data_IF_387554781358
#
_entry.id   IF_387554781358
#
_cell.length_a   1.000
_cell.length_b   1.000
_cell.length_c   1.000
_cell.angle_alpha   90.00
_cell.angle_beta   90.00
_cell.angle_gamma   90.00
#
_symmetry.space_group_name_H-M   'P 1'
#
loop_
_entity.id
_entity.type
_entity.pdbx_description
1 polymer ?
#
# COMPACT_ATOMS: atom_id res chain seq x y z
N UNK A 1 0.96 16.87 -13.08
CA UNK A 1 1.04 15.27 -12.46
C UNK A 1 -0.48 15.09 -12.07
N UNK A 2 -0.68 13.36 -12.06
CA UNK A 2 -1.62 13.05 -10.96
C UNK A 2 -1.50 12.79 -9.93
N UNK A 3 -2.69 13.00 -8.56
CA UNK A 3 -2.15 12.97 -7.10
C UNK A 3 -1.60 11.41 -7.14
N UNK A 4 -1.33 11.48 -5.81
CA UNK A 4 -0.83 9.88 -5.52
C UNK A 4 -1.89 9.28 -5.14
N UNK A 5 -3.02 9.76 -4.63
CA UNK A 5 -4.04 8.98 -4.40
C UNK A 5 -4.51 8.51 -5.44
N UNK A 6 -4.62 9.26 -6.91
CA UNK A 6 -5.60 8.64 -8.46
C UNK A 6 -4.29 7.53 -8.70
N UNK A 7 -3.13 7.13 -8.21
CA UNK A 7 -2.28 6.67 -9.01
C UNK A 7 -2.75 4.56 -8.38
N UNK A 8 -3.59 4.74 -8.02
CA UNK A 8 -3.95 3.71 -7.61
C UNK A 8 -3.33 3.22 -6.75
N UNK A 9 -2.87 3.45 -5.23
CA UNK A 9 -2.18 3.09 -4.54
C UNK A 9 -2.96 2.56 -2.93
N UNK A 10 -2.84 2.12 -2.46
CA UNK A 10 -2.84 2.10 -0.77
C UNK A 10 -2.29 3.35 0.38
N UNK A 11 -2.69 3.76 0.68
CA UNK A 11 -2.56 4.95 1.38
C UNK A 11 -2.17 4.07 2.76
N UNK A 12 -0.81 4.87 3.26
CA UNK A 12 -0.59 3.90 4.85
C UNK A 12 -1.39 4.94 5.77
N UNK A 13 -1.82 3.98 6.44
CA UNK A 13 -3.05 4.34 7.76
C UNK A 13 -2.42 5.26 8.58
N UNK A 14 -2.55 5.98 9.08
CA UNK A 14 -2.17 7.36 10.35
C UNK A 14 -1.47 6.72 11.28
N UNK A 15 -2.31 5.52 11.80
CA UNK A 15 -2.04 5.04 12.98
C UNK A 15 -0.79 3.99 13.09
N UNK A 16 0.33 4.06 12.28
CA UNK A 16 1.58 3.44 11.66
C UNK A 16 2.40 3.81 12.44
N UNK A 17 3.39 3.04 13.10
CA UNK A 17 4.45 2.65 13.97
C UNK A 17 5.97 2.70 13.44
N UNK A 18 5.86 2.76 12.26
CA UNK A 18 6.86 2.35 11.30
C UNK A 18 6.58 2.87 10.02
N UNK A 19 7.76 3.56 9.48
CA UNK A 19 7.62 3.79 7.78
C UNK A 19 6.95 3.15 6.93
N UNK A 20 5.91 2.83 6.18
CA UNK A 20 5.49 2.23 4.85
C UNK A 20 5.52 3.05 3.70
N UNK A 21 5.73 1.97 2.52
CA UNK A 21 5.93 2.21 1.12
C UNK A 21 4.18 2.62 0.78
N UNK A 22 4.15 2.79 -0.15
CA UNK A 22 2.48 2.73 -0.91
C UNK A 22 2.48 1.40 -1.61
N UNK A 23 1.54 0.86 -1.41
CA UNK A 23 1.06 -0.54 -1.96
C UNK A 23 0.27 -0.47 -3.23
N UNK A 24 0.57 -0.87 -4.45
CA UNK A 24 0.12 -0.58 -5.68
C UNK A 24 -1.23 -1.32 -5.06
N UNK A 25 -2.28 -1.17 -5.65
CA UNK A 25 -3.63 -1.74 -6.02
C UNK A 25 -3.87 -2.55 -6.62
N UNK A 26 -3.19 -2.65 -7.75
CA UNK A 26 -3.44 -4.05 -8.83
C UNK A 26 -2.79 -4.84 -8.19
N UNK A 27 -1.51 -4.83 -7.71
CA UNK A 27 -0.98 -6.12 -7.27
C UNK A 27 -1.76 -6.98 -6.20
N UNK A 28 -1.70 -5.91 -5.35
CA UNK A 28 -2.67 -6.29 -4.15
C UNK A 28 -3.69 -6.92 -4.39
N UNK A 29 -4.66 -6.57 -5.74
CA UNK A 29 -5.78 -6.82 -5.80
C UNK A 29 -5.65 -8.35 -6.37
N UNK A 30 -4.75 -8.70 -7.19
CA UNK A 30 -4.71 -9.92 -7.99
C UNK A 30 -3.63 -11.15 -7.50
N UNK A 31 -3.52 -10.97 -6.79
CA UNK A 31 -2.56 -11.80 -5.67
C UNK A 31 -3.51 -13.20 -5.52
N UNK A 32 -3.00 -14.60 -5.61
CA UNK A 32 -3.81 -15.73 -5.94
C UNK A 32 -3.83 -15.86 -4.60
N UNK A 33 -5.03 -16.06 -3.20
CA UNK A 33 -5.21 -16.08 -2.29
C UNK A 33 -5.27 -17.64 -2.04
N UNK A 34 -5.55 -18.41 -2.73
CA UNK A 34 -5.57 -19.79 -2.77
C UNK A 34 -3.79 -20.32 -2.01
N UNK A 35 -2.69 -19.41 -2.71
CA UNK A 35 -1.86 -19.73 -2.38
C UNK A 35 -1.07 -18.71 -1.50
N UNK A 36 -1.26 -17.87 -1.67
CA UNK A 36 -0.48 -16.65 -0.81
C UNK A 36 -1.37 -16.18 0.47
N UNK A 37 -0.62 -15.23 1.22
CA UNK A 37 -0.90 -14.25 1.78
C UNK A 37 -0.14 -13.19 1.09
N UNK A 38 -1.09 -11.96 1.60
CA UNK A 38 -0.33 -10.89 1.26
C UNK A 38 0.53 -10.21 1.91
N UNK A 39 1.43 -9.91 1.15
CA UNK A 39 2.63 -9.73 1.87
C UNK A 39 3.32 -8.10 1.59
N UNK A 40 3.65 -6.91 2.33
CA UNK A 40 3.82 -5.51 1.61
C UNK A 40 5.07 -5.63 0.64
N UNK A 41 4.78 -5.71 -0.09
CA UNK A 41 6.27 -4.94 -1.73
C UNK A 41 7.17 -4.43 -0.81
N UNK A 42 6.79 -3.08 0.00
CA UNK A 42 8.08 -2.34 0.29
C UNK A 42 8.81 -2.70 1.76
N UNK A 43 10.07 -1.75 2.01
CA UNK A 43 10.64 -1.80 2.98
C UNK A 43 10.14 -2.75 4.05
N UNK A 44 10.68 -3.68 4.87
CA UNK A 44 10.40 -4.32 5.62
C UNK A 44 11.57 -4.31 6.93
N UNK A 45 12.61 -3.58 6.86
CA UNK A 45 13.67 -3.76 7.93
C UNK A 45 13.27 -2.26 8.78
N UNK A 46 13.06 -2.19 10.02
CA UNK A 46 12.97 -1.40 10.80
C UNK A 46 14.21 -0.54 10.11
N UNK A 47 13.72 1.19 10.08
CA UNK A 47 12.20 1.84 10.46
C UNK A 47 11.09 1.67 9.59
N UNK A 48 11.01 0.63 8.85
CA UNK A 48 10.36 0.51 7.67
C UNK A 48 9.19 -0.71 7.63
N UNK A 49 8.28 -0.56 7.93
CA UNK A 49 6.85 -1.63 7.78
C UNK A 49 5.73 -1.18 6.92
N UNK A 50 5.52 -2.24 6.11
CA UNK A 50 3.91 -1.89 4.70
C UNK A 50 3.08 -2.99 6.22
N UNK A 51 3.18 -3.39 6.93
CA UNK A 51 2.26 -4.49 6.95
C UNK A 51 1.32 -3.87 8.00
N UNK A 52 1.00 -2.78 8.31
CA UNK A 52 -0.31 -2.58 8.68
C UNK A 52 -0.96 -2.13 7.66
N UNK A 53 -0.25 -1.58 6.32
CA UNK A 53 -0.96 -1.48 4.96
C UNK A 53 -1.69 -2.97 4.65
N UNK A 54 -1.37 -3.83 5.10
CA UNK A 54 -2.06 -5.34 4.16
C UNK A 54 -2.46 -5.85 5.49
N UNK A 55 -2.67 -5.54 6.46
CA UNK A 55 -3.05 -6.51 7.57
C UNK A 55 -4.85 -6.63 7.64
N UNK A 56 -5.24 -5.45 7.30
CA UNK A 56 -6.82 -5.65 6.99
C UNK A 56 -7.46 -6.58 6.08
N UNK A 57 -6.60 -6.63 4.89
CA UNK A 57 -6.45 -7.26 3.54
C UNK A 57 -6.54 -8.72 3.97
N UNK A 58 -5.35 -8.83 4.81
CA UNK A 58 -5.46 -10.52 5.07
C UNK A 58 -6.42 -10.78 6.10
N UNK A 59 -6.74 -9.88 7.18
CA UNK A 59 -8.00 -10.43 8.01
C UNK A 59 -9.50 -10.58 7.03
N UNK A 60 -9.16 -9.98 5.87
CA UNK A 60 -10.58 -10.12 4.94
C UNK A 60 -9.84 -11.58 4.29
N UNK A 61 -9.28 -12.10 3.57
CA UNK A 61 -8.89 -12.88 3.11
C UNK A 61 -8.87 -14.06 3.86
N UNK A 62 -8.50 -13.71 4.93
CA UNK A 62 -7.91 -15.31 5.91
C UNK A 62 -9.79 -15.44 6.55
N UNK A 63 -10.31 -14.42 6.63
CA UNK A 63 -12.18 -15.08 7.30
C UNK A 63 -12.67 -15.74 6.29
N UNK A 64 -12.56 -15.71 4.83
CA UNK A 64 -12.98 -16.80 3.95
C UNK A 64 -12.47 -18.08 4.20
N UNK A 65 -11.65 -18.58 5.01
CA UNK A 65 -10.22 -19.98 5.11
C UNK A 65 -11.84 -20.61 5.75
N UNK A 66 -12.27 -21.52 5.41
CA UNK A 66 -13.37 -22.35 6.27
C UNK A 66 -12.58 -23.76 6.22
N UNK A 67 -11.89 -24.00 7.92
CA UNK A 67 -11.83 -25.33 7.99
C UNK A 67 -12.29 -26.53 7.81
N UNK A 68 -12.12 -27.40 7.59
CA UNK A 68 -12.69 -28.45 7.27
C UNK A 68 -12.44 -30.27 7.42
N UNK A 69 -12.69 -30.96 8.00
CA UNK A 69 -12.38 -32.49 8.29
C UNK A 69 -11.90 -33.14 7.12
N UNK A 70 -10.61 -34.32 6.96
CA UNK A 70 -10.62 -34.71 5.94
C UNK A 70 -11.11 -35.13 5.08
N UNK A 71 -12.66 -35.88 5.90
CA UNK A 71 -13.55 -36.67 4.62
C UNK A 71 -14.53 -35.86 4.50
N UNK A 72 -14.85 -34.52 4.76
CA UNK A 72 -15.42 -33.51 3.92
C UNK A 72 -14.58 -32.90 2.80
N UNK A 73 -13.10 -32.97 2.97
CA UNK A 73 -12.16 -32.58 2.15
C UNK A 73 -12.15 -33.50 1.13
N UNK A 74 -12.03 -34.78 1.23
CA UNK A 74 -12.22 -36.02 0.56
C UNK A 74 -13.41 -35.73 -0.66
N UNK A 75 -14.50 -35.57 0.01
CA UNK A 75 -16.10 -35.31 -0.59
C UNK A 75 -15.72 -34.53 -1.60
N UNK A 76 -15.03 -33.11 -1.49
CA UNK A 76 -14.78 -31.92 -2.35
C UNK A 76 -13.74 -32.55 -3.51
N UNK A 77 -12.75 -33.08 -3.40
CA UNK A 77 -12.10 -33.61 -4.06
C UNK A 77 -12.39 -34.37 -5.21
N UNK A 78 -13.62 -35.50 -4.70
CA UNK A 78 -14.07 -35.83 -5.85
C UNK A 78 -14.96 -35.03 -6.55
N UNK A 79 -15.39 -34.10 -6.40
CA UNK A 79 -15.96 -33.14 -7.49
C UNK A 79 -15.27 -33.29 -8.21
N UNK A 80 -14.08 -32.97 -8.09
CA UNK A 80 -12.80 -32.24 -9.29
C UNK A 80 -12.91 -31.29 -9.09
N UNK A 81 -13.15 -30.14 -8.09
CA UNK A 81 -12.87 -28.89 -8.24
C UNK A 81 -11.51 -28.44 -7.99
N UNK A 82 -11.22 -27.39 -8.74
CA UNK A 82 -9.97 -26.69 -9.10
C UNK A 82 -9.35 -26.22 -7.75
N UNK A 83 -8.06 -25.95 -7.18
CA UNK A 83 -6.96 -25.49 -6.57
C UNK A 83 -8.24 -24.20 -6.19
N UNK A 84 -7.90 -23.05 -4.96
CA UNK A 84 -8.81 -22.22 -5.02
C UNK A 84 -7.73 -20.79 -6.21
N UNK A 85 -8.22 -20.34 -6.66
CA UNK A 85 -7.66 -19.06 -7.63
C UNK A 85 -8.08 -17.71 -7.72
N UNK A 86 -8.98 -17.29 -6.12
CA UNK A 86 -9.72 -16.05 -6.07
C UNK A 86 -8.22 -15.06 -5.50
N UNK A 87 -8.89 -13.74 -6.40
CA UNK A 87 -8.02 -12.70 -5.98
C UNK A 87 -9.36 -11.69 -5.51
N UNK A 88 -8.65 -10.83 -4.63
CA UNK A 88 -9.39 -9.46 -3.99
C UNK A 88 -10.44 -9.07 -5.14
N UNK A 89 -9.43 -8.86 -6.23
CA UNK A 89 -10.49 -8.36 -7.41
C UNK A 89 -11.56 -8.94 -7.67
N UNK A 90 -11.59 -10.68 -8.10
CA UNK A 90 -12.66 -11.34 -8.50
C UNK A 90 -13.96 -11.22 -7.25
N UNK A 91 -13.99 -10.90 -6.22
CA UNK A 91 -14.41 -11.02 -5.29
C UNK A 91 -14.86 -10.06 -4.83
N UNK A 92 -14.26 -8.64 -4.02
CA UNK A 92 -14.72 -7.75 -3.46
C UNK A 92 -15.16 -6.66 -4.66
N UNK A 93 -14.71 -6.52 -5.75
CA UNK A 93 -14.87 -5.33 -6.64
C UNK A 93 -15.73 -5.47 -7.49
N UNK A 94 -15.62 -6.75 -8.04
CA UNK A 94 -16.82 -7.76 -9.31
C UNK A 94 -18.14 -7.93 -8.39
N UNK A 95 -18.25 -8.38 -7.40
CA UNK A 95 -19.53 -9.03 -6.06
C UNK A 95 -20.10 -8.13 -5.16
N UNK A 96 -19.13 -7.24 -4.72
CA UNK A 96 -19.66 -5.92 -3.62
C UNK A 96 -20.42 -5.18 -4.05
N UNK A 97 -20.66 -4.95 -5.33
CA UNK A 97 -21.75 -4.19 -6.31
C UNK A 97 -23.09 -4.64 -6.02
N UNK A 98 -23.00 -6.05 -5.86
CA UNK A 98 -24.50 -6.94 -5.53
C UNK A 98 -24.69 -6.95 -4.05
N UNK A 99 -26.03 -6.24 -3.42
CA UNK A 99 -25.93 -6.54 -2.34
C UNK A 99 -26.51 -7.71 -1.58
N UNK A 100 -27.57 -8.72 -2.33
CA UNK A 100 -27.87 -9.53 -2.04
C UNK A 100 -26.38 -10.90 -2.13
N UNK A 101 -25.48 -10.94 -2.84
CA UNK A 101 -24.33 -11.63 -2.75
C UNK A 101 -23.36 -11.50 -1.47
N UNK A 102 -23.05 -9.71 -1.32
CA UNK A 102 -22.87 -9.46 0.11
C UNK A 102 -23.57 -10.06 0.99
N UNK A 103 -24.85 -10.02 1.34
CA UNK A 103 -25.33 -10.74 2.26
C UNK A 103 -25.25 -12.53 2.63
N UNK A 104 -25.32 -12.55 1.79
CA UNK A 104 -25.19 -14.48 1.48
C UNK A 104 -23.46 -14.91 2.35
N UNK A 105 -22.68 -14.07 1.88
CA UNK A 105 -21.28 -14.14 2.19
C UNK A 105 -21.00 -13.90 3.40
N UNK A 106 -21.66 -12.54 3.67
CA UNK A 106 -21.78 -12.66 5.15
C UNK A 106 -21.94 -13.28 5.79
N UNK A 107 -23.15 -14.01 6.07
CA UNK A 107 -23.82 -15.00 6.55
C UNK A 107 -22.83 -16.21 6.45
N UNK A 108 -22.64 -16.51 5.74
CA UNK A 108 -21.64 -17.57 5.51
C UNK A 108 -20.59 -17.50 6.46
N UNK A 109 -20.17 -16.01 6.36
CA UNK A 109 -18.33 -15.73 7.40
C UNK A 109 -18.74 -15.65 8.64
N UNK A 110 -20.27 -15.76 9.16
CA UNK A 110 -20.68 -15.00 10.28
C UNK A 110 -20.36 -16.98 10.70
N UNK A 111 -21.05 -17.79 9.99
CA UNK A 111 -21.79 -19.21 10.07
C UNK A 111 -19.85 -20.14 10.76
N UNK A 112 -19.26 -19.57 9.80
CA UNK A 112 -17.86 -20.01 9.96
C UNK A 112 -17.00 -19.62 10.93
N UNK A 113 -17.18 -18.24 11.46
CA UNK A 113 -17.17 -17.93 12.87
C UNK A 113 -17.17 -18.48 14.19
N UNK A 114 -19.03 -18.88 14.14
CA UNK A 114 -19.47 -19.49 15.07
C UNK A 114 -18.85 -20.58 15.61
N UNK A 115 -18.27 -21.32 14.39
CA UNK A 115 -17.73 -22.49 14.71
C UNK A 115 -16.30 -22.78 15.48
N UNK A 116 -15.72 -21.35 15.70
CA UNK A 116 -14.85 -21.63 16.78
C UNK A 116 -15.03 -21.47 17.89
N UNK A 117 -14.69 -22.68 18.82
CA UNK A 117 -14.84 -22.92 20.40
C UNK A 117 -13.19 -21.94 20.81
N UNK A 118 -13.20 -20.53 21.83
CA UNK A 118 -12.49 -20.08 22.61
C UNK A 118 -12.28 -20.33 23.68
N UNK A 119 -11.10 -20.32 24.62
CA UNK A 119 -11.25 -20.56 25.62
C UNK A 119 -10.57 -19.31 26.53
N UNK A 120 -11.33 -18.42 27.41
CA UNK A 120 -11.07 -17.28 28.20
C UNK A 120 -9.65 -17.48 29.37
N UNK A 121 -8.71 -17.17 28.49
CA UNK A 121 -7.73 -16.99 29.60
C UNK A 121 -7.14 -15.69 30.47
N UNK A 122 -8.50 -14.85 30.63
CA UNK A 122 -7.93 -13.54 31.15
C UNK A 122 -7.68 -12.57 29.70
N UNK A 123 -6.59 -11.99 29.66
CA UNK A 123 -5.97 -11.11 28.92
C UNK A 123 -6.19 -11.49 27.44
N UNK A 124 -6.09 -13.20 27.12
CA UNK A 124 -6.13 -13.42 25.95
C UNK A 124 -6.95 -14.74 25.56
N UNK A 125 -7.70 -14.67 24.66
CA UNK A 125 -8.89 -15.65 23.72
C UNK A 125 -7.66 -16.56 23.35
N UNK A 126 -7.79 -18.19 23.32
CA UNK A 126 -7.26 -19.13 22.75
C UNK A 126 -8.11 -20.48 22.15
N UNK A 127 -8.38 -20.04 21.13
CA UNK A 127 -8.88 -20.84 19.69
C UNK A 127 -8.49 -22.57 21.00
N UNK A 128 -9.61 -23.00 20.92
CA UNK A 128 -9.32 -24.78 21.72
C UNK A 128 -9.73 -25.53 20.31
N UNK A 129 -10.76 -25.48 19.70
CA UNK A 129 -11.18 -26.30 18.95
C UNK A 129 -11.90 -25.41 17.65
N UNK A 130 -11.84 -26.22 16.41
CA UNK A 130 -12.98 -25.81 15.45
C UNK A 130 -13.58 -26.87 14.96
N UNK A 131 -15.42 -26.25 14.42
CA UNK A 131 -16.20 -27.56 13.77
C UNK A 131 -16.36 -27.40 12.84
N UNK A 132 -16.33 -28.67 11.90
CA UNK A 132 -16.39 -28.74 10.42
C UNK A 132 -17.95 -28.01 9.98
N UNK A 133 -17.85 -28.27 8.76
CA UNK A 133 -19.31 -28.26 8.38
C UNK A 133 -20.10 -29.15 8.50
N UNK A 134 -19.91 -30.41 8.52
CA UNK A 134 -20.36 -31.42 9.16
C UNK A 134 -20.95 -31.46 10.84
N UNK A 135 -20.28 -30.99 11.63
CA UNK A 135 -20.21 -31.10 12.60
C UNK A 135 -19.55 -31.35 13.57
N UNK A 136 -18.25 -32.24 12.94
CA UNK A 136 -16.58 -32.83 13.01
C UNK A 136 -15.86 -31.77 13.89
N UNK A 137 -15.56 -32.03 15.64
CA UNK A 137 -14.48 -31.24 16.02
C UNK A 137 -13.25 -31.26 15.45
N UNK A 138 -12.66 -30.55 14.95
CA UNK A 138 -11.12 -30.51 14.40
C UNK A 138 -9.95 -29.94 15.57
N UNK A 139 -9.42 -30.67 15.77
CA UNK A 139 -8.21 -30.56 16.83
C UNK A 139 -7.01 -29.56 16.06
N UNK A 140 -6.19 -28.60 16.59
CA UNK A 140 -4.88 -27.96 16.73
C UNK A 140 -3.83 -28.95 16.78
N UNK A 141 -4.10 -29.56 15.39
CA UNK A 141 -2.67 -29.91 15.19
C UNK A 141 -2.11 -30.64 14.28
N UNK A 142 -2.95 -31.75 13.30
CA UNK A 142 -2.67 -32.34 12.22
C UNK A 142 -3.71 -33.06 11.27
N UNK A 143 -5.23 -32.38 11.36
CA UNK A 143 -6.44 -33.15 10.92
C UNK A 143 -7.47 -32.07 10.08
N UNK A 144 -6.60 -30.85 9.67
CA UNK A 144 -7.25 -29.28 9.40
C UNK A 144 -6.75 -29.57 8.06
N UNK A 145 -7.79 -29.38 6.92
CA UNK A 145 -7.84 -29.35 5.35
C UNK A 145 -8.33 -27.93 5.81
N UNK A 146 -7.84 -26.63 4.53
CA UNK A 146 -8.48 -25.87 4.19
C UNK A 146 -9.11 -25.44 2.65
N UNK A 147 -10.39 -24.97 2.95
CA UNK A 147 -11.13 -24.67 1.70
C UNK A 147 -11.22 -23.51 1.60
N UNK A 148 -11.55 -22.61 0.69
CA UNK A 148 -12.11 -21.40 -0.01
C UNK A 148 -13.39 -21.27 0.62
N UNK A 149 -14.14 -20.91 1.07
CA UNK A 149 -15.65 -20.32 1.46
C UNK A 149 -16.30 -19.73 -0.10
N UNK A 150 -15.55 -18.96 -0.58
CA UNK A 150 -15.71 -18.45 -1.96
C UNK A 150 -16.00 -19.27 -2.91
N UNK A 151 -15.17 -20.07 -3.76
CA UNK A 151 -14.98 -21.22 -5.05
C UNK A 151 -15.19 -22.48 -4.32
N UNK A 152 -15.29 -22.84 -2.99
CA UNK A 152 -14.82 -24.02 -2.85
C UNK A 152 -13.94 -25.23 -3.25
N UNK A 153 -12.75 -24.41 -3.68
CA UNK A 153 -11.43 -24.75 -4.47
C UNK A 153 -10.47 -25.27 -2.92
N UNK A 154 -9.42 -26.16 -2.76
CA UNK A 154 -8.81 -26.41 -1.60
C UNK A 154 -7.46 -25.07 -1.69
N UNK A 155 -6.99 -24.39 -0.43
CA UNK A 155 -6.38 -24.13 -0.25
C UNK A 155 -4.85 -24.18 -0.06
N UNK A 156 -3.67 -24.07 -0.94
CA UNK A 156 -2.47 -24.59 -0.40
C UNK A 156 -1.91 -24.53 1.41
N UNK A 157 -1.41 -25.71 1.48
CA UNK A 157 -0.46 -25.15 2.55
C UNK A 157 0.23 -23.94 2.74
N UNK A 158 0.57 -22.76 3.33
CA UNK A 158 1.49 -21.54 3.32
C UNK A 158 2.55 -21.57 4.02
N UNK A 159 2.80 -23.21 4.84
CA UNK A 159 3.62 -23.37 5.44
C UNK A 159 5.25 -23.21 4.75
N UNK A 160 5.62 -23.22 3.08
CA UNK A 160 6.81 -23.92 3.17
C UNK A 160 7.38 -23.08 2.03
N UNK A 161 6.91 -21.34 2.51
CA UNK A 161 8.11 -20.49 1.56
C UNK A 161 8.35 -18.98 2.73
N UNK A 162 9.19 -19.60 3.69
CA UNK A 162 10.14 -19.06 4.82
C UNK A 162 11.69 -19.02 4.12
N UNK A 163 11.93 -20.17 3.53
CA UNK A 163 13.81 -19.78 2.86
C UNK A 163 13.54 -20.32 1.45
N UNK A 164 13.49 -19.18 0.71
CA UNK A 164 14.20 -18.86 -0.73
C UNK A 164 14.64 -17.74 -1.13
N UNK A 165 15.16 -16.44 -0.31
CA UNK A 165 15.64 -15.21 -0.81
C UNK A 165 16.87 -15.72 -1.92
N UNK A 166 16.64 -16.28 -2.75
CA UNK A 166 17.50 -15.63 -4.17
C UNK A 166 16.86 -15.76 -4.49
N UNK A 167 16.62 -14.71 -5.99
CA UNK A 167 16.27 -14.66 -6.74
C UNK A 167 16.48 -13.17 -7.70
N UNK A 168 17.49 -12.77 -8.15
CA UNK A 168 17.58 -11.90 -8.73
C UNK A 168 16.87 -11.70 -10.20
N UNK A 169 16.12 -10.07 -9.83
CA UNK A 169 15.12 -10.15 -10.88
C UNK A 169 16.01 -8.70 -11.51
N UNK A 170 16.33 -8.43 -12.92
CA UNK A 170 17.47 -7.60 -13.11
C UNK A 170 15.74 -7.06 -14.39
N UNK A 171 15.09 -6.28 -13.96
CA UNK A 171 14.33 -5.21 -14.62
C UNK A 171 15.25 -4.44 -15.14
N UNK A 172 15.14 -4.33 -16.31
CA UNK A 172 15.60 -3.39 -17.81
C UNK A 172 13.98 -2.56 -18.11
N UNK A 173 13.85 -1.42 -17.62
CA UNK A 173 13.07 -0.50 -17.81
C UNK A 173 13.69 0.99 -18.51
N UNK A 174 13.79 0.80 -19.81
CA UNK A 174 14.13 1.91 -20.88
C UNK A 174 12.80 2.79 -20.64
N UNK A 175 12.36 3.94 -20.27
CA UNK A 175 11.69 4.86 -20.92
C UNK A 175 11.71 6.28 -20.57
N UNK A 176 12.53 6.55 -21.41
CA UNK A 176 12.84 8.42 -21.72
C UNK A 176 10.92 8.82 -21.46
N UNK A 177 10.76 9.27 -20.47
CA UNK A 177 9.75 9.87 -20.60
C UNK A 177 9.95 11.49 -20.10
N UNK A 178 10.50 13.05 -20.97
CA UNK A 178 10.39 14.21 -20.19
C UNK A 178 9.35 15.00 -19.74
N UNK A 179 10.17 15.32 -18.31
CA UNK A 179 9.84 16.28 -17.34
C UNK A 179 9.09 17.23 -18.20
N UNK A 180 8.09 17.43 -18.01
CA UNK A 180 7.44 18.85 -18.20
C UNK A 180 6.67 19.55 -16.72
N UNK A 181 7.39 20.81 -16.54
CA UNK A 181 7.01 21.50 -15.54
C UNK A 181 5.95 21.94 -16.36
N UNK A 182 4.87 21.54 -15.26
CA UNK A 182 3.59 21.85 -14.91
C UNK A 182 2.87 21.67 -13.27
N UNK A 183 2.60 23.14 -13.07
CA UNK A 183 2.35 23.62 -11.96
C UNK A 183 0.96 22.97 -11.24
N UNK A 184 1.25 23.09 -10.12
CA UNK A 184 0.21 22.14 -9.06
C UNK A 184 -0.44 23.17 -9.25
N UNK A 185 -1.65 23.93 -9.55
CA UNK A 185 -2.81 24.33 -9.55
C UNK A 185 -3.85 23.48 -8.34
N UNK A 186 -3.99 23.25 -7.10
CA UNK A 186 -4.52 23.07 -6.10
C UNK A 186 -4.58 24.12 -4.91
N UNK A 187 -5.34 25.18 -5.30
CA UNK A 187 -6.02 26.11 -4.70
C UNK A 187 -6.77 26.51 -3.65
N UNK A 188 -6.24 25.54 -2.53
CA UNK A 188 -6.97 25.87 -0.84
C UNK A 188 -5.95 25.91 0.06
N UNK A 189 -4.55 25.51 0.01
CA UNK A 189 -4.27 25.28 1.44
C UNK A 189 -2.93 26.71 1.09
N UNK A 190 -3.24 27.96 0.40
CA UNK A 190 -2.31 28.68 0.36
C UNK A 190 -2.21 29.87 1.13
N UNK A 191 -3.05 29.85 2.02
CA UNK A 191 -3.61 30.69 2.78
C UNK A 191 -3.56 30.55 4.74
N UNK A 192 -2.84 29.55 5.20
CA UNK A 192 -2.62 28.79 6.39
C UNK A 192 -0.99 30.19 6.77
N UNK A 193 -1.82 31.42 6.89
CA UNK A 193 0.05 32.08 7.58
C UNK A 193 0.53 31.56 9.05
N UNK A 194 0.57 30.51 9.15
CA UNK A 194 0.63 30.23 10.49
C UNK A 194 2.31 30.17 10.60
N UNK A 195 2.82 30.84 11.83
CA UNK A 195 4.11 30.88 12.19
C UNK A 195 4.70 29.69 12.08
N UNK A 196 6.11 29.63 12.11
CA UNK A 196 6.95 28.55 12.06
C UNK A 196 6.93 27.72 13.18
N UNK A 197 6.57 28.12 13.93
CA UNK A 197 6.08 27.23 15.70
C UNK A 197 5.09 26.33 15.36
N UNK A 198 3.90 26.94 14.72
CA UNK A 198 2.49 26.84 15.29
C UNK A 198 2.47 25.42 14.39
N UNK A 199 1.92 24.03 14.96
CA UNK A 199 1.13 23.15 14.14
C UNK A 199 0.15 23.46 13.66
N UNK A 200 -0.39 23.59 12.50
CA UNK A 200 -2.14 23.45 11.92
C UNK A 200 -2.52 22.55 10.85
N UNK A 201 -3.67 22.81 10.70
CA UNK A 201 -4.02 21.71 9.65
C UNK A 201 -5.02 22.55 8.65
N UNK A 202 -5.39 22.31 7.47
CA UNK A 202 -6.16 22.82 6.75
C UNK A 202 -6.75 21.29 5.60
N UNK A 203 -8.40 21.48 5.82
CA UNK A 203 -9.07 20.65 5.08
C UNK A 203 -8.96 21.61 2.91
N UNK A 204 -8.35 20.52 1.97
CA UNK A 204 -8.03 21.20 0.64
C UNK A 204 -9.64 20.54 0.51
N UNK A 205 -9.62 21.53 -1.15
CA UNK A 205 -11.25 21.29 -1.56
C UNK A 205 -11.33 19.88 -2.33
N UNK A 206 -10.21 19.07 -2.03
CA UNK A 206 -10.63 18.02 -2.49
C UNK A 206 -11.37 16.62 -1.48
N UNK A 207 -11.15 16.99 -0.12
CA UNK A 207 -11.61 16.62 1.17
C UNK A 207 -10.39 16.17 1.98
N UNK A 208 -8.49 16.41 1.47
CA UNK A 208 -8.10 16.07 1.98
C UNK A 208 -7.42 16.77 2.83
N UNK A 209 -6.84 16.48 4.14
CA UNK A 209 -5.97 16.89 4.78
C UNK A 209 -4.53 17.18 4.93
N UNK A 210 -3.98 18.62 5.15
CA UNK A 210 -2.67 19.55 4.84
C UNK A 210 -2.58 19.34 6.64
N UNK A 211 -1.57 18.90 6.78
CA UNK A 211 -0.94 19.35 8.34
C UNK A 211 0.30 20.35 7.80
N UNK A 212 0.55 21.45 8.79
CA UNK A 212 1.79 22.30 8.64
C UNK A 212 2.63 22.18 10.29
N UNK A 213 3.80 21.63 9.31
CA UNK A 213 4.45 21.71 10.75
C UNK A 213 5.78 22.10 10.63
N UNK A 214 6.28 23.39 11.37
CA UNK A 214 7.23 23.83 11.20
C UNK A 214 7.63 24.69 9.65
N UNK A 215 6.21 25.08 9.31
CA UNK A 215 6.09 25.92 8.37
C UNK A 215 5.72 24.99 7.45
N UNK A 216 6.65 23.68 7.33
CA UNK A 216 6.33 22.61 6.07
C UNK A 216 4.67 22.17 6.02
N UNK A 217 4.49 22.29 4.86
CA UNK A 217 3.22 21.48 4.19
C UNK A 217 3.37 20.19 4.16
N UNK A 218 2.53 19.29 4.98
CA UNK A 218 2.66 17.77 4.58
C UNK A 218 1.15 17.24 4.65
N UNK A 219 1.32 16.55 3.07
CA UNK A 219 -0.25 16.44 2.76
C UNK A 219 -0.27 14.70 2.42
N UNK A 220 -1.27 14.72 2.77
CA UNK A 220 -1.51 12.77 2.27
C UNK A 220 -0.12 11.76 2.86
N UNK A 221 -0.02 10.73 1.98
CA UNK A 221 0.98 9.69 2.35
C UNK A 221 2.46 10.10 3.02
N UNK A 222 2.28 11.48 3.27
CA UNK A 222 3.76 12.11 3.28
C UNK A 222 3.53 12.59 4.95
N UNK A 223 2.05 12.59 5.31
CA UNK A 223 2.15 13.18 6.63
C UNK A 223 2.31 12.17 7.76
N UNK A 224 1.50 10.57 7.42
CA UNK A 224 2.08 9.79 8.58
C UNK A 224 3.38 9.23 8.25
N UNK A 225 4.53 9.91 6.99
CA UNK A 225 5.93 9.72 7.50
C UNK A 225 6.85 11.39 8.32
N UNK A 226 6.05 11.50 7.84
CA UNK A 226 6.80 13.24 8.06
C UNK A 226 6.64 12.90 9.90
N UNK A 227 5.78 12.56 10.69
CA UNK A 227 5.54 12.50 12.13
C UNK A 227 6.07 11.52 12.25
N UNK A 228 6.04 9.98 12.01
CA UNK A 228 6.83 8.93 12.19
C UNK A 228 8.64 9.58 11.83
N UNK A 229 9.28 10.13 11.17
CA UNK A 229 10.66 10.63 10.75
C UNK A 229 10.70 11.58 11.88
N UNK A 230 9.97 12.92 12.21
CA UNK A 230 10.11 13.16 13.16
C UNK A 230 10.42 12.68 14.55
N UNK A 231 9.20 11.85 15.29
CA UNK A 231 9.38 10.79 15.83
C UNK A 231 10.93 10.29 16.10
N UNK A 232 11.40 9.59 14.69
CA UNK A 232 12.75 8.61 15.01
C UNK A 232 13.72 9.93 15.29
N UNK A 233 13.84 10.85 14.53
CA UNK A 233 15.07 11.77 14.53
C UNK A 233 14.96 11.80 15.85
N UNK A 234 13.86 12.29 16.78
CA UNK A 234 13.74 12.74 18.43
C UNK A 234 14.33 11.59 18.96
N UNK A 235 14.68 10.10 18.79
CA UNK A 235 15.36 9.30 19.26
C UNK A 235 16.90 8.72 18.77
N UNK A 236 17.21 9.91 18.30
CA UNK A 236 18.45 9.69 17.98
C UNK A 236 18.76 8.80 16.38
N UNK A 237 17.48 8.68 15.51
CA UNK A 237 17.65 7.27 14.81
C UNK A 237 17.52 8.27 13.47
N UNK A 238 18.84 8.55 12.87
CA UNK A 238 19.19 9.03 11.44
C UNK A 238 18.50 8.27 10.54
N UNK A 239 17.04 8.92 9.49
CA UNK A 239 17.20 8.13 8.58
C UNK A 239 17.39 9.09 7.40
N UNK A 240 17.60 7.81 5.71
CA UNK A 240 18.01 8.30 4.67
C UNK A 240 16.40 9.48 4.20
N UNK A 241 17.19 10.18 3.57
CA UNK A 241 16.14 11.11 2.82
C UNK A 241 15.28 9.82 1.86
N UNK A 242 13.44 10.39 2.52
CA UNK A 242 12.23 9.54 1.74
C UNK A 242 12.05 9.85 0.25
N UNK A 243 12.34 10.83 0.10
CA UNK A 243 11.96 11.46 -1.45
C UNK A 243 12.52 11.00 -2.80
N UNK A 244 11.97 10.63 -3.56
CA UNK A 244 11.83 9.22 -4.41
C UNK A 244 13.17 9.75 -5.55
N UNK A 245 13.49 10.77 -5.57
CA UNK A 245 14.87 11.14 -6.40
C UNK A 245 16.18 11.49 -6.29
N UNK A 246 16.26 11.78 -5.06
CA UNK A 246 17.47 12.54 -4.52
C UNK A 246 18.87 11.26 -4.70
N UNK A 247 20.16 11.41 -5.57
CA UNK A 247 20.81 11.43 -5.76
C UNK A 247 21.53 11.06 -4.55
N UNK A 248 21.32 12.05 -3.60
CA UNK A 248 22.57 12.26 -2.30
C UNK A 248 22.46 11.93 -0.79
N UNK A 249 20.88 11.11 -0.89
CA UNK A 249 20.11 10.49 0.20
C UNK A 249 20.45 11.58 1.40
N UNK A 250 20.41 12.92 0.98
CA UNK A 250 20.56 13.43 2.48
C UNK A 250 19.47 14.27 3.60
N UNK A 251 19.43 13.84 4.56
CA UNK A 251 17.88 13.74 5.80
C UNK A 251 17.25 15.16 5.37
N UNK A 252 18.26 16.38 5.03
CA UNK A 252 17.15 18.07 5.33
C UNK A 252 17.86 18.41 4.10
N UNK A 253 17.59 18.12 2.72
CA UNK A 253 17.49 19.57 1.49
C UNK A 253 16.28 20.15 1.88
N UNK A 254 16.30 21.23 1.53
CA UNK A 254 15.33 22.25 1.03
C UNK A 254 15.00 22.04 -0.35
N UNK A 255 13.98 21.83 -1.23
CA UNK A 255 13.57 21.90 -2.26
C UNK A 255 13.39 23.48 -2.00
N UNK A 256 14.52 24.55 -1.89
CA UNK A 256 14.54 25.87 -2.24
C UNK A 256 14.19 25.91 -3.51
N UNK A 257 12.99 26.82 -4.03
CA UNK A 257 12.61 26.86 -4.87
C UNK A 257 14.20 27.30 -5.85
N UNK A 258 14.70 27.08 -6.92
CA UNK A 258 15.72 27.45 -8.01
C UNK A 258 15.35 29.12 -8.03
N UNK A 259 16.21 29.36 -7.39
CA UNK A 259 16.88 30.77 -7.96
C UNK A 259 16.89 31.21 -9.42
N UNK A 260 15.90 31.71 -9.97
CA UNK A 260 16.13 32.43 -11.34
C UNK A 260 17.14 33.30 -11.78
N UNK A 261 18.02 32.19 -12.25
CA UNK A 261 19.70 33.10 -13.15
C UNK A 261 19.91 32.92 -14.16
N UNK A 262 18.85 33.67 -14.95
CA UNK A 262 19.52 33.65 -15.79
C UNK A 262 19.39 35.83 -16.29
N UNK A 263 20.27 36.12 -16.08
CA UNK A 263 20.67 37.35 -16.33
C UNK A 263 20.98 37.12 -17.14
N UNK A 264 20.66 37.37 -18.55
CA UNK A 264 21.64 37.55 -19.81
C UNK A 264 21.45 38.88 -20.24
N UNK A 265 23.07 39.38 -19.91
CA UNK A 265 23.55 40.60 -20.19
C UNK A 265 23.40 41.15 -21.99
N UNK A 266 22.58 41.24 -22.23
CA UNK A 266 22.26 42.09 -24.03
C UNK A 266 23.35 43.21 -24.02
N UNK A 267 24.43 43.43 -24.40
CA UNK A 267 25.41 43.99 -24.91
C UNK A 267 25.31 44.73 -25.86
N UNK A 268 24.62 45.61 -26.49
CA UNK A 268 24.53 45.88 -27.96
C UNK A 268 25.77 46.85 -28.44
N UNK A 269 26.43 46.28 -29.62
CA UNK A 269 27.43 46.88 -30.37
C UNK A 269 26.96 46.34 -31.80
N UNK A 270 26.32 47.81 -32.06
CA UNK A 270 26.40 48.40 -33.89
C UNK A 270 27.74 48.45 -34.37
N UNK A 271 28.35 48.06 -35.42
CA UNK A 271 29.18 49.12 -35.93
C UNK A 271 28.97 48.46 -37.68
N UNK A 272 28.27 49.45 -38.23
CA UNK A 272 27.91 49.34 -39.24
C UNK A 272 29.60 49.48 -40.62
N UNK A 273 29.18 49.92 -41.94
CA UNK A 273 30.11 50.22 -43.09
C UNK A 273 30.91 48.93 -43.90
N UNK A 274 31.16 48.45 -45.27
CA UNK A 274 30.62 49.61 -46.16
C UNK A 274 31.03 48.34 -47.20
N UNK A 275 29.69 48.28 -48.28
CA UNK A 275 29.82 47.80 -49.77
C UNK A 275 30.54 48.94 -50.35
N UNK A 276 32.20 48.43 -51.70
CA UNK A 276 31.49 48.67 -52.52
C UNK A 276 31.55 47.35 -54.19
N UNK A 277 30.67 47.64 -54.61
CA UNK A 277 30.56 47.38 -56.51
C UNK A 277 31.32 46.09 -56.79
N UNK A 278 29.78 45.59 -57.90
CA UNK A 278 29.76 44.93 -58.88
C UNK A 278 31.26 45.48 -59.70
N UNK A 279 31.27 44.01 -60.94
CA UNK A 279 31.02 43.90 -62.04
C UNK A 279 31.43 43.12 -62.55
N UNK A 280 30.28 42.64 -63.49
CA UNK A 280 30.06 41.55 -64.83
C UNK A 280 30.46 40.33 -64.95
#
# INVERSE_FOLDING_TARGET
MMPLHDRGQFHTPLNITAIADPEPIDRVLDINLGCHIITPRGRTTFPFSGQRTVTVLNFIANSRKQPVCQHCFEEHQKQQLPPCSCTLRSRFLDRWLCLPCYEKEKTSDMEISNRVELEDHGDHSHIISRTCGCGAKLSLGTDLEVMCNWCKGAIGDILADETDDSETTKETASADGEAGEDDENHTAADFLDLPADTPGFAENRDGSLSVYVNGDRIRGNQLSRSLITSWLSRIGVQLPCTCCHCADREPHHHHSDDVDSTDVDVDESDDDEEEPFKTS
#
